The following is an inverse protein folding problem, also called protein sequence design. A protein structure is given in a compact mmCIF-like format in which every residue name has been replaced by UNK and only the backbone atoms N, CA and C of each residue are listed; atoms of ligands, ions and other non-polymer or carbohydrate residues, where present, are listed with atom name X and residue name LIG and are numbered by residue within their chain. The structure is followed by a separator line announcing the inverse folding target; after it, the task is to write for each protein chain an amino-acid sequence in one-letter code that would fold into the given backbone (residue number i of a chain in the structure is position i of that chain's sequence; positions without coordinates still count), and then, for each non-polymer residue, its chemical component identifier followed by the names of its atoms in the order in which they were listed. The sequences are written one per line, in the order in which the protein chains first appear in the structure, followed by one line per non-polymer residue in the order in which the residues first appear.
data_IF_251699374156
#
_entry.id   IF_251699374156
#
_cell.length_a   1.000
_cell.length_b   1.000
_cell.length_c   1.000
_cell.angle_alpha   90.00
_cell.angle_beta   90.00
_cell.angle_gamma   90.00
#
_symmetry.space_group_name_H-M   'P 1'
#
loop_
_entity.id
_entity.type
_entity.pdbx_description
1 polymer ?
#
# COMPACT_ATOMS: atom_id res chain seq x y z
N UNK A 1 7.29 23.59 -14.78
CA UNK A 1 7.28 22.57 -15.46
C UNK A 1 6.19 21.29 -14.79
N UNK A 2 5.04 22.07 -15.18
CA UNK A 2 3.55 21.01 -14.12
C UNK A 2 3.51 19.33 -15.05
N UNK A 3 4.09 18.82 -14.02
CA UNK A 3 3.96 17.07 -14.08
C UNK A 3 2.68 16.57 -13.07
N UNK A 4 1.36 17.44 -13.17
CA UNK A 4 0.20 17.02 -12.48
C UNK A 4 0.10 15.25 -13.49
N UNK A 5 0.41 14.52 -12.93
CA UNK A 5 0.30 13.07 -13.37
C UNK A 5 -0.17 12.42 -12.17
N UNK A 6 -1.57 12.46 -11.79
CA UNK A 6 -1.76 12.19 -10.86
C UNK A 6 -1.49 10.61 -9.78
N UNK A 7 -0.69 10.23 -9.10
CA UNK A 7 0.05 8.91 -8.26
C UNK A 7 -1.02 7.95 -8.89
N UNK A 8 -1.10 6.78 -9.40
CA UNK A 8 -2.21 5.91 -9.41
C UNK A 8 -2.22 5.35 -8.15
N UNK A 9 -3.49 5.48 -7.72
CA UNK A 9 -4.03 4.89 -6.52
C UNK A 9 -3.63 3.46 -5.86
N UNK A 10 -3.43 3.57 -4.72
CA UNK A 10 -3.12 1.85 -4.06
C UNK A 10 -4.12 0.85 -4.56
N UNK A 11 -4.90 1.08 -4.43
CA UNK A 11 -6.04 0.14 -5.23
C UNK A 11 -5.98 0.30 -6.56
N UNK A 12 -5.72 0.95 -7.54
CA UNK A 12 -5.72 0.87 -8.78
C UNK A 12 -4.62 -0.08 -9.12
N UNK A 13 -3.27 0.40 -8.58
CA UNK A 13 -2.32 -0.25 -8.61
C UNK A 13 -2.36 -1.77 -7.89
N UNK A 14 -3.00 -2.19 -7.14
CA UNK A 14 -3.07 -3.61 -6.41
C UNK A 14 -4.39 -4.15 -7.29
N UNK A 15 -5.57 -3.47 -8.03
CA UNK A 15 -5.81 -4.13 -9.05
C UNK A 15 -4.68 -4.70 -10.01
N UNK A 16 -4.03 -3.85 -10.49
CA UNK A 16 -3.43 -4.23 -11.74
C UNK A 16 -2.67 -5.32 -11.86
N UNK A 17 -1.77 -5.24 -10.09
CA UNK A 17 -1.04 -6.84 -10.11
C UNK A 17 -1.34 -8.15 -9.90
N UNK A 18 -2.31 -8.21 -9.97
CA UNK A 18 -3.86 -9.47 -9.74
C UNK A 18 -3.31 -10.13 -10.71
N UNK A 19 -3.40 -9.73 -12.46
CA UNK A 19 -3.26 -10.11 -13.36
C UNK A 19 -1.79 -10.86 -13.75
N UNK A 20 -0.81 -9.92 -13.13
CA UNK A 20 0.32 -10.28 -13.66
C UNK A 20 1.18 -11.49 -12.95
N UNK A 21 2.22 -12.30 -13.92
CA UNK A 21 2.92 -13.21 -13.41
C UNK A 21 3.76 -12.76 -11.78
N UNK A 22 4.36 -13.87 -11.18
CA UNK A 22 5.03 -13.79 -10.27
C UNK A 22 6.73 -13.02 -10.53
N UNK A 23 6.87 -13.40 -11.71
CA UNK A 23 8.26 -13.17 -11.93
C UNK A 23 8.04 -11.45 -12.04
N UNK A 24 7.08 -10.93 -12.76
CA UNK A 24 6.78 -9.95 -12.79
C UNK A 24 6.49 -8.83 -11.86
N UNK A 25 5.92 -9.08 -10.51
CA UNK A 25 5.57 -8.40 -9.23
C UNK A 25 7.38 -8.75 -8.70
N UNK A 26 8.61 -9.42 -9.04
CA UNK A 26 9.75 -9.47 -8.25
C UNK A 26 10.33 -8.12 -8.62
N UNK A 27 9.90 -8.04 -9.95
CA UNK A 27 10.70 -6.95 -11.11
C UNK A 27 10.12 -6.15 -11.01
N UNK A 28 8.85 -5.29 -10.63
CA UNK A 28 8.43 -3.83 -10.33
C UNK A 28 8.26 -3.74 -9.26
N UNK A 29 8.81 -4.94 -8.26
CA UNK A 29 9.54 -4.47 -6.52
C UNK A 29 10.83 -3.82 -6.43
N UNK A 30 11.36 -4.93 -7.49
CA UNK A 30 13.18 -4.35 -7.48
C UNK A 30 13.17 -2.87 -8.42
N UNK A 31 12.01 -2.70 -9.45
CA UNK A 31 12.30 -1.52 -10.10
C UNK A 31 11.67 0.02 -8.57
N UNK A 32 10.67 -0.41 -7.83
CA UNK A 32 10.58 0.42 -6.59
C UNK A 32 11.47 1.00 -6.12
N UNK A 33 12.45 -0.22 -5.54
CA UNK A 33 13.00 -0.59 -4.47
C UNK A 33 14.35 0.81 -5.03
N UNK A 34 14.83 0.53 -6.36
CA UNK A 34 16.06 0.85 -6.86
C UNK A 34 15.81 2.89 -6.83
N UNK A 35 14.12 2.90 -7.10
CA UNK A 35 13.60 4.19 -6.98
C UNK A 35 13.98 4.94 -5.51
N UNK A 36 13.22 4.58 -4.79
CA UNK A 36 13.62 4.55 -3.37
C UNK A 36 14.61 4.86 -2.69
N UNK A 37 15.70 3.99 -2.85
CA UNK A 37 17.12 4.23 -2.84
C UNK A 37 17.89 5.79 -3.11
N UNK A 38 17.52 5.52 -4.62
CA UNK A 38 17.90 7.16 -5.56
C UNK A 38 17.20 8.39 -4.88
N UNK A 39 15.79 8.28 -3.93
CA UNK A 39 15.61 9.14 -3.45
C UNK A 39 15.82 9.55 -2.13
N UNK A 40 15.99 8.62 -1.41
CA UNK A 40 17.10 8.31 0.14
C UNK A 40 18.61 9.34 0.00
N UNK A 41 19.25 8.61 -1.03
CA UNK A 41 20.36 9.05 -1.79
C UNK A 41 20.58 10.75 -2.08
N UNK A 42 19.48 11.14 -2.88
CA UNK A 42 19.24 12.80 -3.07
C UNK A 42 18.91 13.14 -1.89
N UNK A 43 18.33 12.46 -0.75
CA UNK A 43 17.69 13.39 0.73
C UNK A 43 18.86 13.70 1.01
N UNK A 44 19.39 12.42 0.97
CA UNK A 44 21.43 12.31 2.11
C UNK A 44 21.94 13.86 1.37
N UNK A 45 21.82 14.02 0.36
CA UNK A 45 22.88 15.02 -0.54
C UNK A 45 22.07 16.52 -0.30
N UNK A 46 20.69 16.81 -0.17
CA UNK A 46 19.80 17.96 -0.23
C UNK A 46 20.01 18.21 1.58
N UNK A 47 20.35 17.64 2.39
CA UNK A 47 20.64 17.61 3.78
C UNK A 47 21.94 18.71 4.35
N UNK A 48 22.75 18.52 3.05
CA UNK A 48 23.78 19.17 3.19
C UNK A 48 23.76 20.67 2.68
N UNK A 49 22.58 21.11 2.33
CA UNK A 49 22.03 22.26 2.18
C UNK A 49 20.69 22.70 3.17
N UNK A 50 20.83 22.31 4.15
CA UNK A 50 19.46 22.45 5.17
C UNK A 50 18.75 23.48 5.92
N UNK A 51 19.65 24.58 5.40
CA UNK A 51 19.44 25.98 5.32
C UNK A 51 18.54 26.51 4.59
N UNK A 52 18.38 25.55 3.23
CA UNK A 52 17.97 26.36 2.01
C UNK A 52 16.04 26.02 2.41
N UNK A 53 15.47 26.49 2.10
CA UNK A 53 13.57 26.43 2.26
C UNK A 53 13.22 25.49 1.33
N UNK A 54 14.03 25.47 -0.17
CA UNK A 54 13.91 24.74 -1.11
C UNK A 54 14.44 23.37 -0.85
N UNK A 55 15.38 23.16 -0.45
CA UNK A 55 16.05 21.78 -0.39
C UNK A 55 15.44 20.92 0.45
N UNK A 56 14.51 21.74 2.14
CA UNK A 56 13.81 21.37 2.86
C UNK A 56 12.33 20.95 2.44
N UNK A 57 11.12 21.81 1.51
CA UNK A 57 10.76 21.15 1.09
C UNK A 57 10.56 19.84 0.13
N UNK A 58 11.69 20.08 -0.85
CA UNK A 58 12.02 19.22 -1.97
C UNK A 58 12.26 17.55 -0.89
N UNK A 59 12.85 17.45 -0.23
CA UNK A 59 13.26 16.64 1.06
C UNK A 59 11.62 15.94 1.83
N UNK A 60 11.21 16.89 1.88
CA UNK A 60 9.67 16.67 2.30
C UNK A 60 9.10 16.10 1.62
N UNK A 61 9.03 16.78 0.10
CA UNK A 61 7.98 15.77 -0.85
C UNK A 61 8.85 14.50 -1.36
N UNK A 62 9.53 14.18 -1.45
CA UNK A 62 10.52 13.29 -1.65
C UNK A 62 10.38 11.82 -0.27
N UNK A 63 10.24 12.69 0.66
CA UNK A 63 9.49 11.53 1.93
C UNK A 63 8.13 10.96 1.41
N UNK A 64 7.42 11.91 1.25
CA UNK A 64 5.67 11.23 0.85
C UNK A 64 5.94 10.42 -0.16
N UNK A 65 6.49 10.55 -1.07
CA UNK A 65 7.02 9.95 -2.46
C UNK A 65 7.39 8.10 -2.05
N UNK A 66 8.72 8.04 -1.49
CA UNK A 66 8.97 7.16 -0.61
C UNK A 66 8.13 6.51 0.47
N UNK A 67 7.17 6.98 1.12
CA UNK A 67 5.85 6.15 1.75
C UNK A 67 5.36 5.73 0.53
N UNK A 68 4.87 6.10 -0.59
CA UNK A 68 4.13 5.62 -1.23
C UNK A 68 4.41 4.66 -2.10
N UNK A 69 5.47 4.64 -2.21
CA UNK A 69 6.31 3.43 -3.07
C UNK A 69 6.70 2.38 -2.28
N UNK A 70 7.05 2.56 -0.23
CA UNK A 70 6.74 1.51 0.51
C UNK A 70 5.53 0.28 0.44
N UNK A 71 4.49 1.47 0.66
CA UNK A 71 3.18 0.86 0.17
C UNK A 71 2.55 0.16 -0.78
N UNK A 72 3.53 0.97 -2.09
CA UNK A 72 3.34 0.20 -3.66
C UNK A 72 4.05 -1.59 -3.49
N UNK A 73 5.53 -1.60 -2.53
CA UNK A 73 6.29 -2.55 -2.41
C UNK A 73 5.74 -3.79 -1.62
N UNK A 74 4.62 -3.10 -0.39
CA UNK A 74 4.11 -3.88 0.27
C UNK A 74 2.79 -5.03 -0.33
N UNK A 75 2.18 -3.86 -1.03
CA UNK A 75 0.91 -4.75 -2.03
C UNK A 75 1.61 -6.05 -2.84
N UNK A 76 2.75 -5.78 -3.56
CA UNK A 76 3.69 -6.55 -3.80
C UNK A 76 3.78 -7.95 -3.21
N UNK A 77 4.22 -7.89 -2.39
CA UNK A 77 4.38 -8.79 -1.32
C UNK A 77 3.22 -9.28 -1.03
N UNK A 78 2.01 -8.77 -0.26
CA UNK A 78 1.12 -9.24 -0.60
C UNK A 78 0.35 -10.47 -1.26
N UNK A 79 0.80 -9.82 -2.42
CA UNK A 79 -0.12 -10.66 -3.66
C UNK A 79 0.98 -11.81 -4.12
N UNK A 80 2.25 -11.48 -3.65
CA UNK A 80 3.16 -12.99 -3.68
C UNK A 80 2.64 -14.05 -2.88
N UNK A 81 2.58 -13.11 -1.78
CA UNK A 81 1.92 -14.09 -0.16
C UNK A 81 0.97 -14.62 -0.71
N UNK A 82 -0.08 -14.22 -1.07
CA UNK A 82 -1.56 -14.35 -1.37
C UNK A 82 -1.82 -15.38 -2.57
N UNK A 83 -0.50 -15.80 -3.05
CA UNK A 83 -0.28 -16.90 -4.29
C UNK A 83 0.26 -18.34 -3.86
N UNK A 84 0.69 -17.82 -2.20
CA UNK A 84 1.33 -19.09 -1.62
C UNK A 84 2.74 -19.03 -1.36
N UNK A 85 3.15 -18.23 -1.81
CA UNK A 85 4.57 -17.90 -2.02
C UNK A 85 5.28 -16.86 -1.38
N UNK A 86 6.48 -17.92 -0.52
CA UNK A 86 7.17 -16.93 0.59
C UNK A 86 7.83 -15.72 -0.45
N UNK A 87 7.64 -14.41 0.26
CA UNK A 87 8.07 -12.99 -0.60
C UNK A 87 10.32 -13.64 -0.20
N UNK A 88 10.72 -13.40 -1.37
CA UNK A 88 12.02 -13.53 -1.14
C UNK A 88 13.22 -11.82 -1.93
N UNK A 89 12.21 -11.10 -1.69
CA UNK A 89 12.63 -9.70 -2.02
C UNK A 89 13.32 -9.43 -0.96
N UNK A 90 14.15 -8.34 -1.21
CA UNK A 90 14.68 -7.37 0.09
C UNK A 90 14.28 -6.64 1.16
N UNK A 91 14.28 -7.38 2.55
CA UNK A 91 13.32 -6.63 3.88
C UNK A 91 13.62 -5.23 3.78
N UNK A 92 12.96 -4.14 3.83
CA UNK A 92 12.93 -3.46 4.41
C UNK A 92 12.98 -2.95 5.66
N UNK A 93 13.30 -3.50 6.66
CA UNK A 93 13.05 -3.09 7.92
C UNK A 93 14.08 -2.75 8.64
N UNK A 94 13.97 -1.86 8.97
CA UNK A 94 14.37 -1.07 10.07
C UNK A 94 13.35 0.65 10.23
N UNK A 95 12.05 0.28 10.50
CA UNK A 95 11.24 1.52 10.79
C UNK A 95 9.95 1.19 10.96
N UNK A 96 9.35 0.13 11.60
CA UNK A 96 7.65 -0.07 11.30
C UNK A 96 7.22 0.92 12.82
N UNK A 97 6.64 2.20 12.19
CA UNK A 97 5.33 2.69 13.43
C UNK A 97 4.56 2.49 12.32
N UNK A 98 3.77 0.66 12.32
CA UNK A 98 2.56 0.49 12.64
C UNK A 98 1.51 1.53 12.61
N UNK A 99 0.91 1.12 10.83
CA UNK A 99 -0.63 1.15 11.43
C UNK A 99 -1.01 0.12 10.04
N UNK A 100 -1.28 -0.81 10.69
CA UNK A 100 -2.75 -1.49 9.76
C UNK A 100 -3.88 -1.23 9.92
N UNK A 101 -4.63 -1.50 8.93
CA UNK A 101 -6.29 -1.89 8.86
C UNK A 101 -7.08 -1.42 7.93
N UNK A 102 -7.26 -2.19 6.82
CA UNK A 102 -8.41 -2.02 6.20
C UNK A 102 -8.66 -3.57 5.41
N UNK A 103 -9.00 -4.51 6.28
CA UNK A 103 -9.84 -5.83 5.72
C UNK A 103 -10.94 -6.01 5.45
N UNK A 104 -11.57 -4.76 4.46
CA UNK A 104 -13.46 -4.56 4.69
C UNK A 104 -13.95 -5.75 3.96
N UNK A 105 -13.68 -6.99 4.12
CA UNK A 105 -14.84 -8.10 3.46
C UNK A 105 -15.22 -9.25 4.45
N UNK A 106 -16.57 -8.61 4.62
CA UNK A 106 -17.31 -9.92 5.53
C UNK A 106 -18.61 -9.77 4.63
N UNK A 107 -18.81 -10.86 4.41
CA UNK A 107 -20.26 -10.98 3.29
C UNK A 107 -21.49 -10.99 3.66
N UNK A 108 -22.56 -11.12 3.26
CA UNK A 108 -23.38 -11.20 3.24
C UNK A 108 -23.80 -12.30 4.62
N UNK A 109 -25.18 -12.26 5.29
CA UNK A 109 -25.73 -13.25 6.39
C UNK A 109 -27.19 -13.12 5.61
N UNK A 110 -27.45 -13.91 5.01
CA UNK A 110 -28.93 -14.30 4.46
C UNK A 110 -29.93 -15.47 4.97
N UNK A 111 -30.89 -15.00 5.44
CA UNK A 111 -32.05 -16.69 5.69
C UNK A 111 -32.54 -16.01 7.00
N UNK A 112 -33.37 -16.74 7.55
CA UNK A 112 -34.52 -16.75 8.69
C UNK A 112 -35.72 -16.21 8.52
N UNK A 113 -36.54 -16.56 7.71
CA UNK A 113 -38.04 -16.28 8.15
C UNK A 113 -38.80 -17.70 8.94
N UNK A 114 -39.82 -17.34 9.66
CA UNK A 114 -40.75 -18.30 10.24
C UNK A 114 -40.95 -17.95 11.89
N UNK A 115 -41.98 -18.13 12.51
CA UNK A 115 -42.94 -18.75 11.83
C UNK A 115 -44.01 -18.39 13.14
N UNK A 116 -45.36 -18.15 13.02
CA UNK A 116 -46.09 -17.54 13.32
C UNK A 116 -46.73 -18.19 15.00
N UNK A 117 -47.66 -17.29 15.57
CA UNK A 117 -48.81 -17.86 16.40
C UNK A 117 -48.41 -18.11 18.20
N UNK A 118 -49.34 -16.67 18.55
CA UNK A 118 -50.09 -16.93 19.54
C UNK A 118 -50.97 -15.78 20.10
N UNK A 119 -52.48 -16.14 20.39
CA UNK A 119 -53.21 -15.28 20.66
C UNK A 119 -53.84 -15.27 22.07
N UNK A 120 -53.48 -13.91 22.41
CA UNK A 120 -53.54 -13.17 23.72
C UNK A 120 -54.92 -12.27 23.75
N UNK A 121 -55.97 -12.94 23.87
CA UNK A 121 -57.20 -11.90 24.31
C UNK A 121 -57.37 -12.15 25.90
N UNK A 122 -57.56 -11.02 26.53
CA UNK A 122 -58.00 -10.84 27.45
C UNK A 122 -58.85 -9.99 28.03
N UNK A 123 -59.96 -10.43 28.12
CA UNK A 123 -61.18 -9.68 28.81
C UNK A 123 -61.10 -8.40 29.97
#
# INVERSE_FOLDING_TARGET
MSSSSAPISPAAFAAAIHDLPVDALYTKAAELLNQMQHLRDSNAQMQEFADDEVCREAVTENEVVIRRIRERVNLCKTEVEGRGLRWTGEFWDKGAENEVNMNGVVRAADEGAGDDGDAGVHL
#
